data_IF_891809478758
#
_entry.id   IF_891809478758
#
_cell.length_a   1.000
_cell.length_b   1.000
_cell.length_c   1.000
_cell.angle_alpha   90.00
_cell.angle_beta   90.00
_cell.angle_gamma   90.00
#
_symmetry.space_group_name_H-M   'P 1'
#
loop_
_entity.id
_entity.type
_entity.pdbx_description
1 polymer ?
#
# COMPACT_ATOMS: atom_id res chain seq x y z
N UNK A 1 -18.38 73.30 22.39
CA UNK A 1 -18.54 73.31 21.12
C UNK A 1 -17.65 72.13 20.14
N UNK A 2 -18.09 70.83 19.78
CA UNK A 2 -17.61 70.06 18.96
C UNK A 2 -16.46 69.31 19.33
N UNK A 3 -16.54 67.78 18.78
CA UNK A 3 -16.98 66.88 17.56
C UNK A 3 -17.27 65.53 17.76
N UNK A 4 -18.09 65.08 17.34
CA UNK A 4 -17.77 63.72 16.55
C UNK A 4 -17.20 62.77 16.37
N UNK A 5 -18.02 61.31 17.32
CA UNK A 5 -17.69 59.98 16.57
C UNK A 5 -16.49 59.74 15.47
N UNK A 6 -15.82 58.55 15.98
CA UNK A 6 -15.34 58.12 14.39
C UNK A 6 -15.39 56.67 14.67
N UNK A 7 -15.83 56.42 13.22
CA UNK A 7 -16.42 54.86 13.37
C UNK A 7 -15.10 53.81 13.71
N UNK A 8 -15.72 52.60 14.85
CA UNK A 8 -14.76 52.00 14.27
C UNK A 8 -15.02 51.02 12.87
N UNK A 9 -13.49 50.83 12.88
CA UNK A 9 -14.01 49.76 11.77
C UNK A 9 -13.15 48.65 11.55
N UNK A 10 -13.58 47.62 11.76
CA UNK A 10 -13.12 46.55 12.47
C UNK A 10 -13.26 45.63 10.81
N UNK A 11 -11.92 45.47 10.31
CA UNK A 11 -11.59 45.04 9.07
C UNK A 11 -11.65 43.72 9.42
N UNK A 12 -12.66 42.53 9.61
CA UNK A 12 -12.82 41.39 9.70
C UNK A 12 -11.85 40.84 8.42
N UNK A 13 -11.03 40.37 8.20
CA UNK A 13 -10.27 39.17 7.11
C UNK A 13 -10.45 37.87 7.32
N UNK A 14 -11.47 37.69 6.43
CA UNK A 14 -12.01 36.44 6.44
C UNK A 14 -11.19 35.50 5.32
N UNK A 15 -9.99 35.26 6.45
CA UNK A 15 -8.82 33.82 5.77
C UNK A 15 -9.89 32.62 5.13
N UNK A 16 -9.75 32.96 4.20
CA UNK A 16 -10.88 31.13 3.20
C UNK A 16 -9.30 30.70 3.36
N UNK A 17 -8.79 29.29 4.26
CA UNK A 17 -7.71 28.96 4.39
C UNK A 17 -8.59 27.57 3.18
N UNK A 18 -8.14 27.78 1.82
CA UNK A 18 -8.92 26.63 1.53
C UNK A 18 -7.43 25.43 1.12
N UNK A 19 -8.27 24.87 2.58
CA UNK A 19 -7.01 23.19 2.31
C UNK A 19 -7.05 22.29 1.16
N UNK A 20 -6.15 22.57 0.93
CA UNK A 20 -6.22 21.07 -0.62
C UNK A 20 -6.32 19.94 0.36
N UNK A 21 -7.52 19.50 0.12
CA UNK A 21 -7.22 18.02 0.40
C UNK A 21 -7.27 16.63 -0.71
N UNK A 22 -5.83 16.60 -0.25
CA UNK A 22 -5.06 15.86 -1.86
C UNK A 22 -5.91 14.48 -1.37
N UNK A 23 -6.82 14.45 -2.66
CA UNK A 23 -8.11 13.71 -2.77
C UNK A 23 -7.48 12.42 -2.83
N UNK A 24 -7.90 11.37 -2.26
CA UNK A 24 -6.94 9.87 -2.83
C UNK A 24 -7.68 9.40 -3.26
N UNK A 25 -7.11 8.83 -4.80
CA UNK A 25 -7.50 8.64 -5.95
C UNK A 25 -7.87 7.00 -5.78
N UNK A 26 -8.76 5.80 -5.06
CA UNK A 26 -9.56 4.68 -5.18
C UNK A 26 -9.21 4.06 -6.16
N UNK A 27 -8.28 2.92 -6.91
CA UNK A 27 -8.11 2.20 -7.89
C UNK A 27 -9.25 1.07 -8.22
N UNK A 28 -9.33 0.41 -6.77
CA UNK A 28 -9.88 -0.51 -6.54
C UNK A 28 -10.06 -1.06 -5.10
N UNK A 29 -11.32 -1.47 -4.60
CA UNK A 29 -11.46 -1.09 -3.21
C UNK A 29 -11.01 -2.45 -2.64
N UNK A 30 -10.53 -2.21 -1.44
CA UNK A 30 -9.96 -3.76 -0.46
C UNK A 30 -11.15 -5.09 -0.92
N UNK A 31 -12.40 -4.78 -0.46
CA UNK A 31 -13.82 -5.89 -0.95
C UNK A 31 -13.54 -5.98 -1.99
N UNK A 32 -13.38 -5.35 -3.33
CA UNK A 32 -13.32 -5.51 -4.98
C UNK A 32 -11.64 -6.62 -5.26
N UNK A 33 -10.92 -6.22 -4.41
CA UNK A 33 -9.22 -6.70 -4.89
C UNK A 33 -9.87 -7.95 -4.22
N UNK A 34 -9.96 -8.31 -2.74
CA UNK A 34 -10.70 -9.48 -1.91
C UNK A 34 -10.72 -10.76 -2.63
N UNK A 35 -12.37 -9.76 -3.32
CA UNK A 35 -13.68 -10.84 -4.15
C UNK A 35 -12.93 -11.59 -5.48
N UNK A 36 -11.64 -10.36 -6.01
CA UNK A 36 -11.17 -11.67 -7.03
C UNK A 36 -10.59 -12.23 -7.00
N UNK A 37 -9.36 -12.13 -5.99
CA UNK A 37 -8.75 -12.86 -5.46
C UNK A 37 -9.00 -14.35 -4.99
N UNK A 38 -10.56 -14.10 -4.53
CA UNK A 38 -10.38 -15.08 -4.19
C UNK A 38 -12.03 -15.61 -4.82
N UNK A 39 -12.36 -15.53 -6.08
CA UNK A 39 -13.26 -15.71 -6.99
C UNK A 39 -13.14 -17.64 -7.24
N UNK A 40 -11.63 -17.59 -6.64
CA UNK A 40 -11.34 -19.16 -7.69
C UNK A 40 -12.28 -20.35 -5.79
N UNK A 41 -12.70 -19.32 -4.98
CA UNK A 41 -13.03 -20.70 -3.59
C UNK A 41 -14.55 -20.61 -4.03
N UNK A 42 -14.53 -21.94 -3.51
CA UNK A 42 -16.03 -22.91 -3.61
C UNK A 42 -16.69 -22.24 -2.67
N UNK A 43 -18.22 -22.49 -2.65
CA UNK A 43 -18.80 -21.70 -1.48
C UNK A 43 -18.84 -21.95 -0.86
N UNK A 44 -18.28 -23.08 0.34
CA UNK A 44 -18.40 -23.72 1.35
C UNK A 44 -16.99 -23.60 2.05
N UNK A 45 -15.75 -23.01 1.25
CA UNK A 45 -14.90 -22.09 1.62
C UNK A 45 -14.66 -20.78 1.68
N UNK A 46 -14.21 -20.00 3.00
CA UNK A 46 -14.40 -18.50 3.05
C UNK A 46 -12.49 -18.39 3.55
N UNK A 47 -12.15 -17.05 3.07
CA UNK A 47 -10.90 -16.58 3.57
C UNK A 47 -11.15 -16.76 5.39
N UNK A 48 -10.54 -17.17 5.88
CA UNK A 48 -10.04 -16.30 7.57
C UNK A 48 -9.75 -14.96 7.64
N UNK A 49 -9.79 -13.91 8.34
CA UNK A 49 -9.24 -12.85 8.29
C UNK A 49 -8.56 -12.81 9.96
N UNK A 50 -7.01 -12.77 9.53
CA UNK A 50 -6.08 -13.33 10.90
C UNK A 50 -5.39 -11.97 11.18
N UNK A 51 -4.34 -12.19 12.44
CA UNK A 51 -3.49 -11.26 12.79
C UNK A 51 -2.53 -11.58 13.31
N UNK A 52 -1.18 -11.19 12.53
CA UNK A 52 -0.06 -11.29 12.85
C UNK A 52 0.46 -9.85 13.59
N UNK A 53 1.02 -10.36 14.69
CA UNK A 53 2.08 -9.11 15.55
C UNK A 53 3.12 -8.94 15.15
N UNK A 54 3.44 -7.77 14.84
CA UNK A 54 4.88 -7.56 14.19
C UNK A 54 6.02 -7.42 15.80
N UNK A 55 6.44 -8.74 15.89
CA UNK A 55 7.99 -8.45 16.97
C UNK A 55 8.87 -7.98 16.44
N UNK A 56 9.71 -7.94 17.28
CA UNK A 56 11.46 -6.82 17.20
C UNK A 56 11.99 -7.77 15.66
N UNK A 57 11.82 -9.25 15.69
CA UNK A 57 12.72 -9.54 14.53
C UNK A 57 11.38 -9.11 13.75
N UNK A 58 10.14 -9.61 13.38
CA UNK A 58 10.13 -9.35 12.19
C UNK A 58 10.08 -7.66 11.25
N UNK A 59 9.99 -6.43 12.55
CA UNK A 59 10.07 -5.20 12.65
C UNK A 59 11.44 -5.23 11.62
N UNK A 60 12.50 -5.91 12.14
CA UNK A 60 13.66 -5.65 12.07
C UNK A 60 13.64 -5.95 10.28
N UNK A 61 13.33 -7.35 9.89
CA UNK A 61 13.36 -8.19 8.66
C UNK A 61 12.01 -7.09 7.49
N UNK A 62 11.48 -6.39 7.94
CA UNK A 62 10.58 -5.57 7.10
C UNK A 62 11.49 -3.73 7.26
N UNK A 63 12.34 -3.46 8.10
CA UNK A 63 13.16 -2.79 8.15
C UNK A 63 14.46 -2.93 7.28
N UNK A 64 14.68 -4.21 6.93
CA UNK A 64 15.38 -4.11 5.76
C UNK A 64 14.89 -4.11 4.59
N UNK A 65 13.84 -4.46 4.41
CA UNK A 65 13.18 -4.22 2.72
C UNK A 65 12.80 -3.02 2.89
N UNK A 66 12.45 -2.22 3.45
CA UNK A 66 11.33 -0.96 3.52
C UNK A 66 12.36 0.05 3.65
N UNK A 67 13.50 -0.14 4.39
CA UNK A 67 14.39 1.13 4.43
C UNK A 67 14.12 2.16 6.14
N UNK A 68 12.83 1.73 6.68
CA UNK A 68 12.37 2.57 7.83
C UNK A 68 11.59 1.20 8.00
N UNK A 69 11.40 1.40 9.80
CA UNK A 69 10.38 0.47 10.21
C UNK A 69 8.74 0.46 9.66
N UNK A 70 8.03 -0.30 9.34
CA UNK A 70 6.82 -0.51 9.45
C UNK A 70 6.09 0.53 10.52
N UNK A 71 4.92 1.48 10.26
CA UNK A 71 4.79 1.96 11.27
C UNK A 71 3.26 1.46 12.29
N UNK A 72 3.10 0.34 12.28
CA UNK A 72 2.05 -0.28 12.51
C UNK A 72 2.73 -1.81 13.57
N UNK A 73 1.90 -2.11 14.65
CA UNK A 73 2.74 -3.06 15.74
C UNK A 73 2.00 -4.24 15.17
N UNK A 74 1.07 -4.23 14.20
CA UNK A 74 -0.10 -5.72 13.54
C UNK A 74 -0.13 -5.58 12.75
N UNK A 75 -0.35 -6.66 11.48
CA UNK A 75 -1.12 -6.24 10.60
C UNK A 75 -2.31 -7.51 10.65
N UNK A 76 -3.56 -6.84 9.88
CA UNK A 76 -4.40 -8.33 9.23
C UNK A 76 -4.45 -8.43 7.83
N UNK A 77 -4.69 -9.66 7.82
CA UNK A 77 -4.40 -10.16 6.19
C UNK A 77 -5.07 -11.11 6.13
N UNK A 78 -5.89 -11.28 4.86
CA UNK A 78 -6.76 -12.58 4.73
C UNK A 78 -5.83 -13.84 4.09
N UNK A 79 -6.23 -15.30 5.10
CA UNK A 79 -5.73 -16.55 4.55
C UNK A 79 -6.75 -17.46 3.98
N UNK A 80 -6.60 -18.25 3.21
CA UNK A 80 -7.64 -19.01 2.63
C UNK A 80 -6.22 -20.48 1.80
N UNK A 81 -6.44 -21.57 2.76
CA UNK A 81 -4.85 -22.93 2.10
C UNK A 81 -3.92 -22.22 2.55
N UNK A 82 -3.11 -21.78 0.90
CA UNK A 82 -2.00 -21.37 0.91
C UNK A 82 -2.05 -19.77 0.18
N UNK A 83 -2.90 -19.60 0.30
CA UNK A 83 -3.24 -18.00 -0.36
C UNK A 83 -2.97 -17.56 0.88
N UNK A 84 -2.80 -15.93 0.61
CA UNK A 84 -2.89 -15.11 1.80
C UNK A 84 -3.01 -13.28 0.88
N UNK A 85 -3.87 -12.78 1.18
CA UNK A 85 -3.81 -10.88 0.85
C UNK A 85 -3.38 -10.00 1.58
N UNK A 86 -2.90 -9.33 1.27
CA UNK A 86 -2.15 -7.85 2.54
C UNK A 86 -2.71 -6.77 1.72
N UNK A 87 -3.28 -6.07 2.85
CA UNK A 87 -3.05 -4.64 2.23
C UNK A 87 -1.76 -3.80 3.29
N UNK A 88 -0.77 -2.74 2.46
CA UNK A 88 0.74 -2.59 3.00
C UNK A 88 0.64 -0.79 2.49
N UNK A 89 1.05 0.23 2.99
CA UNK A 89 1.25 0.89 2.82
C UNK A 89 2.54 1.70 2.77
N UNK A 90 3.29 2.14 1.56
CA UNK A 90 4.44 2.55 1.48
C UNK A 90 4.68 3.91 1.16
N UNK A 91 5.47 5.15 1.15
CA UNK A 91 5.66 6.23 0.77
C UNK A 91 6.39 5.82 -0.44
N UNK A 92 5.77 6.81 -1.35
CA UNK A 92 6.20 6.94 -3.18
C UNK A 92 7.50 8.08 -2.85
N UNK A 93 6.49 9.28 -3.50
CA UNK A 93 7.75 10.27 -3.15
C UNK A 93 7.20 10.90 -2.14
N UNK A 94 6.04 11.79 -1.76
CA UNK A 94 5.61 12.20 -0.42
C UNK A 94 4.30 11.78 0.38
N UNK A 95 3.55 10.98 -0.10
CA UNK A 95 2.58 10.66 0.63
C UNK A 95 2.68 9.07 0.16
N UNK A 96 1.79 8.30 1.06
CA UNK A 96 1.28 6.91 0.87
C UNK A 96 0.60 6.52 0.09
N UNK A 97 0.99 5.37 -0.30
CA UNK A 97 0.09 4.46 -1.76
C UNK A 97 -0.18 3.05 -0.98
N UNK A 98 -1.30 3.05 -1.18
CA UNK A 98 -1.55 1.65 -0.33
C UNK A 98 -1.89 0.50 -1.40
N UNK A 99 -1.51 -0.59 -1.12
CA UNK A 99 -1.16 -1.42 -1.98
C UNK A 99 -1.97 -2.85 -1.67
N UNK A 100 -2.82 -3.15 -2.05
CA UNK A 100 -3.12 -5.27 -2.29
C UNK A 100 -2.17 -6.05 -3.23
N UNK A 101 -1.62 -7.07 -1.73
CA UNK A 101 -0.84 -8.02 -2.59
C UNK A 101 -1.47 -9.48 -2.38
N UNK A 102 -1.53 -10.42 -3.05
CA UNK A 102 -2.19 -11.51 -3.19
C UNK A 102 -0.71 -12.41 -3.06
N UNK A 103 -0.73 -13.63 -2.73
CA UNK A 103 0.49 -14.15 -2.84
C UNK A 103 0.00 -16.22 -2.33
N UNK A 104 0.47 -16.76 -3.28
CA UNK A 104 -0.37 -18.16 -3.38
C UNK A 104 1.77 -18.96 -3.78
N UNK A 105 1.16 -19.90 -2.66
CA UNK A 105 2.66 -20.62 -2.73
C UNK A 105 3.93 -20.39 -3.18
N UNK A 106 4.28 -19.66 -1.94
CA UNK A 106 5.61 -18.04 -2.23
C UNK A 106 5.81 -17.23 -3.53
N UNK A 107 4.74 -17.29 -4.12
CA UNK A 107 4.73 -16.45 -5.37
C UNK A 107 3.98 -15.41 -5.26
N UNK A 108 3.85 -14.11 -6.27
CA UNK A 108 2.77 -13.09 -6.40
C UNK A 108 2.14 -13.57 -6.94
N UNK A 109 0.96 -14.01 -6.54
CA UNK A 109 -0.19 -13.78 -7.57
C UNK A 109 -1.22 -12.89 -8.09
N UNK A 110 -0.57 -11.76 -7.59
CA UNK A 110 -1.31 -10.41 -7.99
C UNK A 110 -0.83 -8.97 -6.69
N UNK A 111 -0.17 -8.36 -7.20
CA UNK A 111 -0.05 -6.81 -6.59
C UNK A 111 -0.73 -5.34 -7.61
N UNK A 112 -1.73 -4.91 -6.90
CA UNK A 112 -2.06 -3.31 -7.19
C UNK A 112 -2.39 -2.63 -6.34
N UNK A 113 -2.40 -1.43 -6.95
CA UNK A 113 -2.57 -0.05 -6.02
C UNK A 113 -4.11 0.13 -5.53
N UNK A 114 -3.98 0.20 -4.71
CA UNK A 114 -5.63 0.41 -4.10
C UNK A 114 -5.86 1.64 -3.83
N UNK A 115 -4.97 2.60 -3.22
CA UNK A 115 -5.39 3.80 -3.06
C UNK A 115 -3.92 4.83 -3.32
N UNK A 116 -4.33 5.63 -3.80
CA UNK A 116 -2.99 6.69 -4.54
C UNK A 116 -3.28 8.14 -4.14
N UNK A 117 -2.20 8.23 -3.35
CA UNK A 117 -2.52 10.16 -2.99
C UNK A 117 -1.20 11.00 -3.40
N UNK A 118 -0.76 10.59 -4.13
CA UNK A 118 0.18 11.64 -4.81
C UNK A 118 0.01 11.65 -6.30
N UNK A 119 0.80 13.25 -6.71
CA UNK A 119 0.87 13.78 -8.00
C UNK A 119 0.78 13.49 -9.19
N UNK A 120 1.94 12.42 -9.31
CA UNK A 120 2.97 11.98 -10.39
C UNK A 120 3.43 10.38 -10.00
N UNK A 121 3.21 9.42 -11.00
CA UNK A 121 3.63 8.58 -11.02
C UNK A 121 2.62 7.32 -10.73
N UNK A 122 1.04 7.72 -11.31
CA UNK A 122 0.34 7.00 -10.80
C UNK A 122 0.11 5.97 -12.11
N UNK A 123 0.64 5.92 -13.01
CA UNK A 123 0.76 4.58 -14.17
C UNK A 123 1.44 3.57 -13.52
N UNK A 124 1.58 3.01 -12.24
CA UNK A 124 1.75 1.94 -11.60
C UNK A 124 1.03 1.06 -11.58
N UNK A 125 -0.32 2.28 -10.89
CA UNK A 125 -1.46 1.41 -11.01
C UNK A 125 -1.93 0.24 -12.66
N UNK A 126 -1.77 0.55 -14.18
CA UNK A 126 -2.01 0.39 -14.63
C UNK A 126 -1.57 -1.06 -14.87
N UNK A 127 -2.43 -2.48 -14.96
CA UNK A 127 -2.58 -3.81 -14.86
C UNK A 127 -1.01 -4.31 -15.95
N UNK A 128 -0.94 -3.50 -17.27
CA UNK A 128 0.43 -3.19 -18.00
C UNK A 128 1.76 -3.56 -17.32
N UNK A 129 1.89 -2.15 -16.10
CA UNK A 129 3.16 -2.43 -15.04
C UNK A 129 2.69 -3.39 -13.97
N UNK A 130 1.80 -3.84 -13.82
CA UNK A 130 1.84 -4.54 -12.32
C UNK A 130 2.08 -6.00 -12.65
N UNK A 131 1.42 -6.50 -14.24
CA UNK A 131 2.12 -7.60 -14.35
C UNK A 131 3.22 -8.43 -14.65
N UNK A 132 4.19 -7.52 -13.94
CA UNK A 132 5.43 -8.14 -14.15
C UNK A 132 6.45 -8.27 -12.83
N UNK A 133 5.21 -8.42 -11.87
CA UNK A 133 5.31 -8.90 -11.03
C UNK A 133 4.52 -10.33 -10.34
N UNK A 134 3.99 -11.10 -11.47
CA UNK A 134 3.03 -11.76 -11.53
C UNK A 134 4.29 -13.42 -11.60
N UNK A 135 3.93 -14.30 -10.39
CA UNK A 135 4.69 -15.11 -10.41
C UNK A 135 6.79 -15.25 -9.61
N UNK A 136 6.69 -13.56 -9.78
CA UNK A 136 7.54 -13.51 -8.81
C UNK A 136 7.79 -14.33 -7.07
N UNK A 137 9.00 -14.77 -6.55
CA UNK A 137 9.56 -15.06 -5.63
C UNK A 137 10.17 -14.26 -4.70
N UNK A 138 10.55 -14.20 -3.48
CA UNK A 138 11.73 -13.71 -2.82
C UNK A 138 13.06 -15.01 -3.23
N UNK A 139 14.80 -14.49 -3.10
CA UNK A 139 15.41 -14.82 -3.22
C UNK A 139 15.65 -15.31 -1.31
N UNK A 140 16.83 -15.63 -1.67
CA UNK A 140 17.58 -15.74 -0.35
C UNK A 140 18.01 -15.11 0.14
N UNK A 141 18.07 -13.79 -0.10
CA UNK A 141 18.73 -12.44 -0.01
C UNK A 141 17.74 -11.70 0.12
N UNK A 142 16.40 -12.08 0.67
CA UNK A 142 15.13 -11.34 0.59
C UNK A 142 15.09 -10.04 -0.64
N UNK A 143 15.46 -10.56 -2.10
CA UNK A 143 15.24 -9.92 -3.09
C UNK A 143 14.16 -10.56 -4.06
N UNK A 144 13.51 -9.59 -5.21
CA UNK A 144 13.15 -10.34 -5.83
C UNK A 144 13.87 -11.33 -6.97
N UNK A 145 13.21 -12.37 -7.58
CA UNK A 145 13.95 -13.42 -8.13
C UNK A 145 13.64 -12.63 -9.93
N UNK A 146 13.01 -12.15 -10.14
CA UNK A 146 13.24 -11.27 -11.06
C UNK A 146 13.00 -9.56 -11.55
N UNK A 147 13.70 -9.23 -12.49
CA UNK A 147 13.27 -7.79 -13.13
C UNK A 147 12.50 -7.17 -12.86
N UNK A 148 12.09 -5.92 -12.53
CA UNK A 148 10.80 -4.91 -12.57
C UNK A 148 11.59 -4.01 -13.71
N UNK A 149 10.74 -3.26 -14.99
CA UNK A 149 11.00 -2.63 -15.94
C UNK A 149 10.15 -1.25 -14.69
N UNK A 150 11.47 0.01 -14.83
CA UNK A 150 11.10 1.36 -14.66
C UNK A 150 9.55 2.36 -14.80
N UNK A 151 9.07 3.04 -14.80
CA UNK A 151 8.30 3.93 -15.23
C UNK A 151 8.83 5.31 -15.20
N UNK A 152 9.81 6.10 -16.33
CA UNK A 152 10.20 7.44 -16.29
C UNK A 152 9.22 8.31 -15.70
N UNK A 153 9.57 9.13 -14.28
CA UNK A 153 9.18 9.65 -13.55
C UNK A 153 8.45 9.27 -12.89
N UNK A 154 8.18 8.02 -12.26
CA UNK A 154 7.80 7.50 -10.87
C UNK A 154 8.81 6.58 -10.30
N UNK A 155 9.87 6.95 -10.25
CA UNK A 155 10.89 6.01 -10.14
C UNK A 155 10.50 5.80 -8.54
N UNK A 156 10.33 6.38 -7.62
CA UNK A 156 9.86 6.76 -6.23
C UNK A 156 8.82 5.60 -6.05
N UNK A 157 7.48 5.64 -7.04
CA UNK A 157 6.03 5.08 -6.76
C UNK A 157 6.62 2.78 -7.43
N UNK A 158 7.51 3.07 -8.19
CA UNK A 158 7.72 1.82 -8.44
C UNK A 158 9.04 1.21 -7.25
N UNK A 159 9.82 2.07 -6.92
CA UNK A 159 10.41 1.48 -5.85
C UNK A 159 9.53 1.05 -4.49
N UNK A 160 8.25 1.88 -4.25
CA UNK A 160 7.72 1.21 -3.40
C UNK A 160 6.88 0.10 -3.51
N UNK A 161 6.45 0.14 -4.34
CA UNK A 161 5.70 -0.99 -5.05
C UNK A 161 6.61 -2.33 -4.81
N UNK A 162 8.17 -2.18 -5.48
CA UNK A 162 9.10 -3.13 -5.26
C UNK A 162 9.24 -3.84 -4.00
N UNK A 163 9.73 -2.83 -3.04
CA UNK A 163 9.55 -3.17 -1.60
C UNK A 163 8.04 -3.67 -1.21
N UNK A 164 7.20 -3.41 -1.66
CA UNK A 164 5.93 -3.83 -1.29
C UNK A 164 5.63 -5.66 -1.00
N UNK A 165 5.79 -5.45 -2.66
CA UNK A 165 5.84 -7.17 -3.53
C UNK A 165 6.90 -7.48 -2.17
N UNK A 166 8.37 -7.71 -1.98
CA UNK A 166 9.01 -8.14 -0.90
C UNK A 166 8.60 -8.19 -0.08
N UNK A 167 7.93 -7.13 0.82
CA UNK A 167 7.19 -7.39 2.34
C UNK A 167 6.14 -8.17 2.45
N UNK A 168 5.35 -8.46 1.05
CA UNK A 168 4.21 -9.12 0.93
C UNK A 168 4.74 -10.79 1.07
N UNK A 169 5.83 -10.63 0.09
CA UNK A 169 6.54 -12.03 0.02
C UNK A 169 6.92 -12.80 1.51
N UNK A 170 7.75 -11.89 1.96
CA UNK A 170 8.03 -12.31 3.03
C UNK A 170 7.18 -12.45 4.43
N UNK A 171 5.95 -12.04 4.27
CA UNK A 171 4.52 -11.96 5.17
C UNK A 171 4.08 -13.04 5.11
N UNK A 172 3.80 -13.56 3.43
CA UNK A 172 3.56 -14.46 3.63
C UNK A 172 4.31 -15.88 3.74
N UNK A 173 5.25 -15.97 3.69
CA UNK A 173 6.28 -17.30 4.12
C UNK A 173 6.31 -17.30 5.80
N UNK A 174 6.20 -16.35 6.49
CA UNK A 174 6.00 -16.31 8.11
C UNK A 174 4.96 -16.88 8.98
N UNK A 175 3.81 -16.70 8.21
CA UNK A 175 2.15 -16.84 7.95
C UNK A 175 1.65 -18.61 7.61
N UNK A 176 2.45 -18.84 6.56
CA UNK A 176 2.21 -19.87 6.08
C UNK A 176 3.26 -21.29 6.41
N UNK A 177 4.14 -21.35 6.49
CA UNK A 177 5.64 -22.08 6.77
C UNK A 177 5.68 -22.79 8.17
N UNK A 178 4.92 -21.88 9.32
CA UNK A 178 4.73 -21.30 10.36
C UNK A 178 3.66 -23.13 11.12
#
# INVERSE_FOLDING_TARGET
MMKNKRLITILLGLAVFISMTANAQVYITQQEFLAQRFKHVKSDQKPKVETLWLDQSLQDSLTGILGHPYPKLRLRYWKLDNQTVWFLDEIGKERPITFGVSVIDNRIDKIEVIEFRESRGYEIHMETFSRQFDDLSLTEDNDLNGHIDGITGATMSVSAMKKIARAGLLLHRLTTEG
#
